data_IF_155442590670
#
_entry.id   IF_155442590670
#
_cell.length_a   1.000
_cell.length_b   1.000
_cell.length_c   1.000
_cell.angle_alpha   90.00
_cell.angle_beta   90.00
_cell.angle_gamma   90.00
#
_symmetry.space_group_name_H-M   'P 1'
#
loop_
_entity.id
_entity.type
_entity.pdbx_description
1 polymer ?
#
# COMPACT_ATOMS: atom_id res chain seq x y z
N UNK A 1 26.41 -33.68 -49.47
CA UNK A 1 26.75 -32.53 -48.98
C UNK A 1 26.46 -31.36 -49.63
N UNK A 2 26.58 -30.32 -48.43
CA UNK A 2 25.52 -28.87 -48.45
C UNK A 2 24.80 -28.76 -48.63
N UNK A 3 23.74 -27.94 -47.84
CA UNK A 3 23.62 -26.71 -47.48
C UNK A 3 23.21 -25.34 -48.46
N UNK A 4 22.02 -24.67 -48.47
CA UNK A 4 21.95 -23.89 -47.10
C UNK A 4 20.94 -22.80 -47.50
N UNK A 5 20.16 -22.67 -46.20
CA UNK A 5 19.14 -21.25 -45.98
C UNK A 5 18.50 -20.63 -47.13
N UNK A 6 17.42 -20.27 -46.64
CA UNK A 6 16.64 -18.88 -45.77
C UNK A 6 15.65 -18.60 -45.01
N UNK A 7 14.93 -18.54 -43.97
CA UNK A 7 14.85 -17.68 -43.41
C UNK A 7 13.17 -16.85 -43.33
N UNK A 8 12.39 -16.82 -42.90
CA UNK A 8 12.34 -16.37 -41.33
C UNK A 8 10.82 -17.05 -40.71
N UNK A 9 11.08 -17.36 -39.52
CA UNK A 9 10.13 -18.28 -38.73
C UNK A 9 9.63 -17.06 -38.28
N UNK A 10 7.90 -17.09 -38.20
CA UNK A 10 7.30 -16.33 -37.19
C UNK A 10 7.33 -16.42 -35.68
N UNK A 11 7.72 -15.91 -35.04
CA UNK A 11 7.93 -16.35 -33.27
C UNK A 11 6.54 -16.01 -33.00
N UNK A 12 5.58 -16.83 -32.84
CA UNK A 12 4.36 -16.81 -31.91
C UNK A 12 4.60 -16.15 -30.79
N UNK A 13 4.30 -14.78 -30.79
CA UNK A 13 4.04 -13.81 -29.18
C UNK A 13 2.82 -14.51 -28.73
N UNK A 14 2.76 -15.27 -28.21
CA UNK A 14 1.37 -15.73 -27.30
C UNK A 14 0.85 -14.45 -26.41
N UNK A 15 -0.18 -13.65 -27.21
CA UNK A 15 -0.36 -12.05 -26.30
C UNK A 15 -1.64 -13.31 -25.44
N UNK A 16 -1.74 -12.89 -24.35
CA UNK A 16 -2.30 -13.42 -23.12
C UNK A 16 -3.35 -12.68 -23.14
N UNK A 17 -3.49 -11.16 -23.61
CA UNK A 17 -4.74 -10.24 -22.69
C UNK A 17 -5.96 -9.88 -22.87
N UNK A 18 -6.66 -11.21 -23.93
CA UNK A 18 -8.22 -11.23 -24.07
C UNK A 18 -8.53 -12.49 -24.13
N UNK A 19 -7.90 -13.48 -24.21
CA UNK A 19 -8.52 -14.89 -23.73
C UNK A 19 -8.38 -15.63 -22.96
N UNK A 20 -8.00 -15.26 -21.57
CA UNK A 20 -7.44 -15.54 -20.48
C UNK A 20 -8.44 -15.22 -19.49
N UNK A 21 -9.77 -15.38 -19.42
CA UNK A 21 -10.80 -15.03 -18.90
C UNK A 21 -10.72 -16.27 -17.84
N UNK A 22 -9.32 -16.44 -17.61
CA UNK A 22 -9.49 -17.60 -15.88
C UNK A 22 -10.34 -17.20 -15.16
N UNK A 23 -11.48 -17.53 -14.91
CA UNK A 23 -12.26 -17.40 -13.88
C UNK A 23 -11.96 -18.01 -12.96
N UNK A 24 -10.84 -17.73 -12.56
CA UNK A 24 -10.48 -18.28 -11.11
C UNK A 24 -11.49 -18.02 -9.84
N UNK A 25 -12.38 -18.52 -9.83
CA UNK A 25 -13.43 -18.31 -8.61
C UNK A 25 -12.42 -18.00 -6.99
N UNK A 26 -11.30 -18.37 -7.19
CA UNK A 26 -10.03 -18.41 -6.40
C UNK A 26 -8.70 -17.67 -7.18
N UNK A 27 -8.42 -16.69 -6.28
CA UNK A 27 -6.86 -16.36 -7.30
C UNK A 27 -5.85 -16.88 -6.34
N UNK A 28 -4.95 -17.78 -7.12
CA UNK A 28 -4.26 -18.75 -7.01
C UNK A 28 -3.19 -17.95 -5.80
N UNK A 29 -2.87 -16.96 -5.61
CA UNK A 29 -1.63 -16.54 -4.53
C UNK A 29 -2.58 -16.00 -3.80
N UNK A 30 -1.66 -15.42 -2.25
CA UNK A 30 -1.98 -14.77 -1.11
C UNK A 30 -1.12 -14.07 -0.78
N UNK A 31 -1.35 -12.43 -0.86
CA UNK A 31 0.11 -11.76 -0.33
C UNK A 31 -0.56 -11.55 1.00
N UNK A 32 0.82 -11.63 2.06
CA UNK A 32 0.30 -10.67 3.19
C UNK A 32 1.18 -10.13 3.31
N UNK A 33 0.99 -8.61 3.58
CA UNK A 33 1.78 -7.52 4.15
C UNK A 33 1.51 -6.91 5.42
N UNK A 34 2.75 -7.38 5.97
CA UNK A 34 2.83 -6.74 7.27
C UNK A 34 3.25 -5.07 7.85
N UNK A 35 2.36 -4.60 7.65
CA UNK A 35 2.39 -3.18 8.17
C UNK A 35 2.24 -2.41 9.26
N UNK A 36 2.66 -1.36 10.22
CA UNK A 36 2.39 -0.36 10.63
C UNK A 36 1.74 0.59 10.55
N UNK A 37 0.71 1.90 10.80
CA UNK A 37 0.29 2.62 10.19
C UNK A 37 1.14 3.88 10.39
N UNK A 38 2.20 3.90 11.00
CA UNK A 38 3.08 4.78 11.22
C UNK A 38 4.55 4.93 10.89
N UNK A 39 4.55 3.34 10.31
CA UNK A 39 5.94 3.48 9.60
C UNK A 39 6.35 3.74 8.20
N UNK A 40 7.21 4.78 8.00
CA UNK A 40 6.75 5.51 6.49
C UNK A 40 7.53 4.83 5.41
N UNK A 41 7.83 3.17 5.95
CA UNK A 41 8.26 2.50 4.81
C UNK A 41 7.67 1.73 4.51
N UNK A 42 6.49 1.56 5.46
CA UNK A 42 5.09 0.99 4.86
C UNK A 42 4.32 1.56 3.94
N UNK A 43 4.40 2.99 4.52
CA UNK A 43 3.55 3.51 3.38
C UNK A 43 4.27 4.07 2.19
N UNK A 44 5.82 4.04 2.39
CA UNK A 44 6.84 4.13 0.75
C UNK A 44 6.60 2.86 -0.22
N UNK A 45 5.35 1.93 -0.08
CA UNK A 45 5.61 0.73 -0.63
C UNK A 45 4.23 0.73 -1.43
N UNK A 46 3.03 1.46 -1.24
CA UNK A 46 2.15 2.31 -1.61
C UNK A 46 2.12 1.87 -3.03
N UNK A 47 3.06 2.60 -3.94
CA UNK A 47 3.32 2.77 -5.13
C UNK A 47 3.49 1.59 -5.97
N UNK A 48 4.57 0.80 -5.33
CA UNK A 48 4.66 -1.03 -5.61
C UNK A 48 3.56 -1.71 -5.29
N UNK A 49 2.50 -1.52 -4.53
CA UNK A 49 1.65 -2.88 -4.10
C UNK A 49 0.31 -2.14 -5.25
N UNK A 50 0.16 -0.83 -5.74
CA UNK A 50 -0.69 0.00 -6.53
C UNK A 50 -0.16 -0.23 -8.29
N UNK A 51 0.86 -0.22 -8.59
CA UNK A 51 1.30 -0.99 -9.48
C UNK A 51 1.36 -2.47 -9.95
N UNK A 52 2.00 -2.98 -8.97
CA UNK A 52 1.27 -4.85 -8.93
C UNK A 52 0.16 -5.21 -9.19
N UNK A 53 -0.76 -4.41 -8.40
CA UNK A 53 -2.04 -4.91 -8.61
C UNK A 53 -2.76 -4.30 -9.73
N UNK A 54 -2.17 -3.26 -10.36
CA UNK A 54 -2.89 -2.67 -11.59
C UNK A 54 -2.28 -4.17 -12.57
N UNK A 55 -0.86 -4.33 -12.64
CA UNK A 55 -0.27 -5.14 -13.39
C UNK A 55 -0.39 -7.08 -13.39
N UNK A 56 -1.03 -7.06 -12.32
CA UNK A 56 -0.86 -8.42 -11.93
C UNK A 56 -2.22 -8.82 -10.79
N UNK A 57 -2.98 -8.13 -10.74
CA UNK A 57 -3.69 -7.94 -9.46
C UNK A 57 -5.06 -9.85 -9.48
N UNK A 58 -4.92 -10.24 -10.72
CA UNK A 58 -5.73 -11.26 -11.16
C UNK A 58 -4.81 -12.34 -10.47
N UNK A 59 -3.67 -12.28 -10.23
CA UNK A 59 -3.21 -13.56 -9.90
C UNK A 59 -3.28 -13.79 -8.49
N UNK A 60 -3.58 -12.51 -7.44
CA UNK A 60 -3.43 -12.38 -6.08
C UNK A 60 -4.26 -11.48 -5.02
N UNK A 61 -4.65 -11.80 -4.17
CA UNK A 61 -5.36 -11.32 -3.05
C UNK A 61 -4.23 -10.44 -2.26
N UNK A 62 -4.59 -9.15 -1.70
CA UNK A 62 -3.71 -8.51 -0.61
C UNK A 62 -4.24 -8.67 0.61
N UNK A 63 -3.73 -8.89 1.67
CA UNK A 63 -3.97 -8.57 3.19
C UNK A 63 -3.31 -8.09 3.77
N UNK A 64 -3.09 -6.52 3.97
CA UNK A 64 -2.94 -6.23 5.12
C UNK A 64 -2.89 -6.39 6.62
N UNK A 65 -1.31 -6.96 6.77
CA UNK A 65 -1.76 -7.69 8.49
C UNK A 65 -0.76 -6.41 9.63
N UNK A 66 -1.63 -6.10 10.49
CA UNK A 66 -0.98 -4.53 11.24
C UNK A 66 -0.19 -5.30 12.30
N UNK A 67 1.20 -5.40 12.03
CA UNK A 67 2.00 -6.02 12.59
C UNK A 67 2.70 -4.99 14.00
N UNK A 68 1.86 -5.36 14.82
CA UNK A 68 2.25 -4.12 16.13
C UNK A 68 3.22 -3.66 16.74
N UNK A 69 4.94 -3.86 15.78
CA UNK A 69 6.26 -3.71 15.89
C UNK A 69 6.17 -2.06 17.02
N UNK A 70 5.57 -1.89 17.51
CA UNK A 70 6.21 -0.86 18.29
C UNK A 70 6.99 -1.49 19.33
N UNK A 71 7.77 -1.83 18.88
CA UNK A 71 9.26 -1.92 19.74
C UNK A 71 10.34 -1.00 20.07
N UNK A 72 10.23 0.00 19.18
CA UNK A 72 10.69 1.29 19.47
C UNK A 72 9.48 2.26 20.70
N UNK A 73 8.51 2.18 20.76
CA UNK A 73 7.41 3.03 21.33
C UNK A 73 7.74 3.52 22.79
N UNK A 74 8.19 2.52 23.63
CA UNK A 74 8.22 2.41 25.03
C UNK A 74 9.48 2.68 25.73
N UNK A 75 10.49 3.20 25.16
CA UNK A 75 12.07 3.21 25.88
C UNK A 75 12.52 3.93 26.16
N UNK A 76 12.56 4.90 25.22
CA UNK A 76 13.44 6.27 25.76
C UNK A 76 12.33 7.71 25.26
N UNK A 77 12.42 8.76 26.27
CA UNK A 77 11.85 9.87 26.13
C UNK A 77 12.48 11.02 25.37
N UNK A 78 13.48 11.97 25.90
CA UNK A 78 14.02 12.73 26.06
C UNK A 78 14.51 13.26 24.85
N UNK A 79 14.99 12.27 23.48
CA UNK A 79 15.56 12.62 22.05
C UNK A 79 14.31 12.10 21.04
N UNK A 80 13.64 11.09 21.36
CA UNK A 80 12.55 10.07 20.71
C UNK A 80 12.29 10.83 19.57
N UNK A 81 11.49 12.57 20.03
CA UNK A 81 10.49 12.83 18.73
C UNK A 81 11.35 13.50 17.83
N UNK A 82 12.39 14.00 17.81
CA UNK A 82 13.49 14.94 16.79
C UNK A 82 13.89 13.24 16.39
N UNK A 83 14.51 12.25 17.06
CA UNK A 83 15.05 10.82 15.82
C UNK A 83 13.81 10.53 15.14
N UNK A 84 12.18 10.30 15.59
CA UNK A 84 11.21 9.96 14.74
C UNK A 84 10.95 10.83 13.52
N UNK A 85 11.21 12.42 13.81
CA UNK A 85 11.06 13.14 12.79
C UNK A 85 12.65 12.63 11.45
N UNK A 86 13.51 12.77 11.79
CA UNK A 86 14.45 12.91 11.48
C UNK A 86 14.75 11.29 10.39
N UNK A 87 14.20 10.12 10.68
CA UNK A 87 14.09 9.04 10.44
C UNK A 87 12.85 9.43 9.40
N UNK A 88 11.76 9.84 9.44
CA UNK A 88 10.55 10.56 8.08
C UNK A 88 10.88 11.17 7.60
N UNK A 89 11.80 12.38 7.46
CA UNK A 89 12.70 13.00 6.67
C UNK A 89 13.67 12.19 5.68
N UNK A 90 14.12 11.89 6.23
CA UNK A 90 15.09 10.80 5.35
C UNK A 90 14.45 9.63 4.37
N UNK A 91 13.29 9.04 5.10
CA UNK A 91 12.81 8.32 4.60
C UNK A 91 11.69 9.01 3.09
N UNK A 92 10.85 9.95 3.10
CA UNK A 92 10.41 11.16 2.17
C UNK A 92 11.66 11.29 0.81
N UNK A 93 12.56 11.66 1.56
CA UNK A 93 13.58 12.06 0.60
C UNK A 93 14.32 11.21 -0.02
N UNK A 94 14.59 9.81 0.71
CA UNK A 94 14.74 8.18 0.16
C UNK A 94 14.15 7.62 -1.50
N UNK A 95 12.39 7.91 -0.46
CA UNK A 95 11.31 7.10 -1.27
C UNK A 95 10.69 7.51 -2.08
N UNK A 96 11.07 9.38 -1.75
CA UNK A 96 9.50 10.08 -2.99
C UNK A 96 8.29 10.17 -2.63
N UNK A 97 8.01 9.40 -0.85
CA UNK A 97 6.65 9.63 -0.33
C UNK A 97 6.79 10.47 0.69
N UNK A 98 5.97 11.46 0.71
CA UNK A 98 5.96 12.37 1.96
C UNK A 98 5.13 11.79 3.24
N UNK A 99 6.34 11.91 4.32
CA UNK A 99 5.76 11.43 5.51
C UNK A 99 6.44 12.95 6.60
N UNK A 100 5.42 13.92 6.54
CA UNK A 100 6.06 14.71 7.20
C UNK A 100 6.25 14.87 8.90
N UNK A 101 7.35 14.57 9.39
CA UNK A 101 8.24 14.38 10.74
C UNK A 101 7.47 15.32 11.71
N UNK A 102 7.55 16.91 10.84
CA UNK A 102 6.67 17.87 12.02
C UNK A 102 5.51 17.32 13.00
N UNK A 103 5.29 16.60 12.77
CA UNK A 103 4.33 15.82 13.61
C UNK A 103 4.54 15.32 15.08
N UNK A 104 5.73 15.05 14.74
CA UNK A 104 6.12 14.53 16.04
C UNK A 104 6.63 15.56 17.31
N UNK A 105 7.20 17.17 16.43
CA UNK A 105 7.08 18.09 17.20
C UNK A 105 6.42 18.80 17.74
N UNK A 106 5.49 18.91 16.84
CA UNK A 106 3.94 19.48 16.76
C UNK A 106 2.58 18.97 17.35
N UNK A 107 2.50 17.92 16.91
CA UNK A 107 0.91 16.94 17.52
C UNK A 107 1.73 15.44 17.73
N UNK A 108 2.37 15.02 18.86
CA UNK A 108 2.88 13.91 18.67
C UNK A 108 1.56 12.68 18.72
N UNK A 109 1.69 11.56 18.26
CA UNK A 109 0.65 10.73 18.31
C UNK A 109 0.90 9.67 19.70
N UNK A 110 -0.16 10.04 20.75
CA UNK A 110 -0.05 9.70 22.19
C UNK A 110 -0.16 8.04 22.23
N UNK A 111 -1.00 7.76 21.54
CA UNK A 111 -1.55 6.25 22.07
C UNK A 111 -1.81 5.19 20.75
N UNK A 112 -0.30 5.37 19.71
CA UNK A 112 -0.46 4.50 18.52
C UNK A 112 -1.20 3.52 18.64
N UNK A 113 -1.67 2.41 19.30
CA UNK A 113 -2.22 1.11 19.30
C UNK A 113 -3.70 1.32 19.10
N UNK A 114 -4.10 2.52 19.58
CA UNK A 114 -5.56 3.03 19.22
C UNK A 114 -5.54 2.71 17.57
N UNK A 115 -4.83 3.34 16.69
CA UNK A 115 -4.52 3.39 15.29
C UNK A 115 -5.02 1.53 14.73
N UNK A 116 -4.16 1.01 15.39
CA UNK A 116 -4.28 -0.31 15.13
C UNK A 116 -5.31 -1.04 15.47
N UNK A 117 -6.28 -0.64 16.75
CA UNK A 117 -7.41 -1.02 17.08
C UNK A 117 -8.28 -0.43 15.95
N UNK A 118 -8.25 0.92 15.98
CA UNK A 118 -9.45 1.34 14.58
C UNK A 118 -9.02 0.99 13.39
N UNK A 119 -8.30 0.03 12.75
CA UNK A 119 -7.52 -0.24 11.59
C UNK A 119 -8.68 -1.64 11.49
N UNK A 120 -8.89 -2.54 12.57
CA UNK A 120 -9.32 -3.94 12.86
C UNK A 120 -10.69 -3.21 13.36
N UNK A 121 -11.11 -2.42 13.67
CA UNK A 121 -12.37 -2.04 13.51
C UNK A 121 -13.37 -1.99 12.49
N UNK A 122 -12.79 -1.13 11.21
CA UNK A 122 -12.63 -0.56 10.15
C UNK A 122 -13.03 -1.93 9.33
N UNK A 123 -11.92 -2.81 9.74
CA UNK A 123 -12.20 -4.08 8.69
C UNK A 123 -13.34 -5.35 9.38
N UNK A 124 -13.59 -5.31 10.09
CA UNK A 124 -15.06 -5.83 10.39
C UNK A 124 -16.04 -5.29 9.99
N UNK A 125 -16.26 -4.05 9.26
CA UNK A 125 -16.89 -3.86 8.04
C UNK A 125 -16.94 -4.64 6.76
N UNK A 126 -15.50 -5.09 6.51
CA UNK A 126 -15.13 -6.04 4.95
C UNK A 126 -13.58 -5.27 5.44
N UNK A 127 -13.02 -6.29 4.55
CA UNK A 127 -11.13 -6.37 4.27
C UNK A 127 -11.29 -5.27 3.18
N UNK A 128 -12.24 -4.65 2.48
CA UNK A 128 -12.19 -3.56 1.37
C UNK A 128 -11.94 -2.02 2.31
N UNK A 129 -12.87 -2.27 3.32
CA UNK A 129 -12.84 -0.59 4.24
C UNK A 129 -12.01 -1.22 5.16
N UNK A 130 -11.21 -1.82 5.72
CA UNK A 130 -10.30 -2.07 6.32
C UNK A 130 -9.20 -1.30 5.64
N UNK A 131 -8.69 -1.63 4.31
CA UNK A 131 -8.01 -1.15 3.80
C UNK A 131 -7.95 -0.19 3.50
N UNK A 132 -9.18 0.86 3.07
CA UNK A 132 -9.53 2.13 2.80
C UNK A 132 -9.00 3.18 3.61
N UNK A 133 -9.30 2.47 4.74
CA UNK A 133 -9.53 3.28 5.96
C UNK A 133 -7.77 3.21 6.84
N UNK A 134 -7.30 2.11 6.70
CA UNK A 134 -6.13 2.00 6.95
C UNK A 134 -5.06 3.48 6.10
N UNK A 135 -5.81 3.81 4.56
CA UNK A 135 -5.23 4.74 3.90
C UNK A 135 -5.38 6.01 4.25
N UNK A 136 -6.66 6.40 5.01
CA UNK A 136 -7.08 7.41 5.57
C UNK A 136 -6.10 7.95 6.67
N UNK A 137 -6.10 6.69 7.62
CA UNK A 137 -5.43 6.68 9.00
C UNK A 137 -4.00 7.16 8.30
N UNK A 138 -3.43 6.90 7.43
CA UNK A 138 -1.82 7.16 7.07
C UNK A 138 -1.93 8.25 6.12
N UNK A 139 -2.81 8.70 5.89
CA UNK A 139 -2.92 10.41 5.12
C UNK A 139 -3.28 10.90 6.07
N UNK A 140 -3.69 10.81 7.52
CA UNK A 140 -3.76 11.78 8.01
C UNK A 140 -2.55 11.98 8.75
N UNK A 141 -1.77 11.12 9.48
CA UNK A 141 -0.32 11.08 9.81
C UNK A 141 0.59 11.40 9.44
N UNK A 142 1.04 11.47 7.65
CA UNK A 142 1.92 11.93 7.43
C UNK A 142 1.78 12.83 6.30
N UNK A 143 0.21 13.51 6.01
CA UNK A 143 0.23 14.63 5.10
C UNK A 143 -0.26 15.87 6.17
N UNK A 144 -1.18 15.43 6.92
CA UNK A 144 -1.82 16.09 7.68
C UNK A 144 -1.31 16.44 9.22
N UNK A 145 -0.51 15.82 9.99
CA UNK A 145 -0.23 16.12 10.82
C UNK A 145 -0.63 15.66 12.22
N UNK A 146 -1.79 14.82 11.85
CA UNK A 146 -2.41 14.89 12.91
C UNK A 146 -2.43 13.45 14.00
N UNK A 147 -2.70 13.72 14.98
CA UNK A 147 -2.79 12.36 15.92
C UNK A 147 -3.93 11.43 15.89
N UNK A 148 -2.98 10.35 15.15
CA UNK A 148 -4.63 9.12 14.93
C UNK A 148 -4.48 8.17 15.43
N UNK A 149 -4.25 8.64 17.05
CA UNK A 149 -4.95 8.54 18.37
C UNK A 149 -6.17 8.92 19.28
N UNK A 150 -6.25 10.36 18.63
CA UNK A 150 -7.50 10.77 18.59
C UNK A 150 -8.71 10.71 18.21
N UNK A 151 -9.88 10.10 18.52
CA UNK A 151 -10.76 9.33 18.47
C UNK A 151 -12.19 10.60 17.15
N UNK A 152 -11.70 11.72 17.29
CA UNK A 152 -12.11 12.61 16.47
C UNK A 152 -12.00 12.53 14.38
N UNK A 153 -10.46 12.78 15.17
CA UNK A 153 -9.81 11.97 13.54
C UNK A 153 -10.22 10.71 12.98
N UNK A 154 -9.96 9.77 13.65
CA UNK A 154 -10.47 8.36 13.20
C UNK A 154 -11.98 7.95 13.25
N UNK A 155 -13.08 9.31 13.36
CA UNK A 155 -13.84 9.71 13.11
C UNK A 155 -13.98 10.10 11.85
N UNK A 156 -13.43 11.18 11.16
CA UNK A 156 -13.07 11.43 10.18
C UNK A 156 -12.38 10.73 9.07
N UNK A 157 -11.31 9.75 9.42
CA UNK A 157 -10.65 8.72 8.78
C UNK A 157 -12.11 7.68 8.33
N UNK A 158 -13.24 7.61 9.58
CA UNK A 158 -13.88 6.37 8.84
C UNK A 158 -15.13 6.69 8.25
N UNK A 159 -15.36 8.05 7.83
CA UNK A 159 -16.34 9.11 7.20
C UNK A 159 -15.53 9.16 5.96
N UNK A 160 -14.14 9.68 5.73
CA UNK A 160 -13.59 9.47 4.34
C UNK A 160 -13.18 7.79 3.16
N UNK A 161 -13.28 7.19 4.60
CA UNK A 161 -13.44 6.01 4.16
C UNK A 161 -14.86 5.04 3.84
N UNK A 162 -15.91 5.88 3.85
CA UNK A 162 -17.12 5.55 4.12
C UNK A 162 -17.72 4.07 4.61
N UNK A 163 -17.45 4.23 5.59
CA UNK A 163 -18.11 3.11 7.02
C UNK A 163 -19.24 3.87 7.62
N UNK A 164 -19.84 2.40 8.19
CA UNK A 164 -20.78 2.84 9.55
C UNK A 164 -20.07 3.50 10.21
N UNK A 165 -20.46 4.97 10.55
CA UNK A 165 -19.73 5.29 11.68
C UNK A 165 -20.86 4.97 13.46
N UNK A 166 -21.76 4.58 13.28
CA UNK A 166 -22.16 4.18 14.52
C UNK A 166 -21.59 2.87 14.63
N UNK A 167 -21.85 1.41 14.01
CA UNK A 167 -21.07 0.23 14.11
C UNK A 167 -19.44 0.54 14.26
N UNK A 168 -18.60 1.82 13.18
CA UNK A 168 -17.29 1.98 13.72
C UNK A 168 -17.22 2.30 15.22
N UNK A 169 -18.20 3.27 15.94
CA UNK A 169 -17.78 3.88 17.43
C UNK A 169 -17.49 2.66 17.83
N UNK A 170 -18.71 1.15 18.13
CA UNK A 170 -19.07 0.64 18.53
C UNK A 170 -17.73 -0.20 18.90
N UNK A 171 -17.33 -0.33 17.59
CA UNK A 171 -16.39 -1.77 16.81
C UNK A 171 -14.83 -1.55 17.93
N UNK A 172 -15.01 0.24 17.89
CA UNK A 172 -13.48 1.03 17.89
C UNK A 172 -12.37 -0.17 19.14
N UNK A 173 -13.45 -0.29 19.76
CA UNK A 173 -12.73 -0.60 21.28
C UNK A 173 -13.43 -2.49 22.15
N UNK A 174 -14.20 -3.04 20.94
CA UNK A 174 -14.86 -4.08 21.07
C UNK A 174 -13.89 -5.23 21.26
N UNK A 175 -14.07 -6.16 21.66
CA UNK A 175 -13.51 -7.56 22.42
C UNK A 175 -13.32 -8.43 20.75
N UNK A 176 -14.09 -8.13 20.16
CA UNK A 176 -13.93 -8.12 18.15
C UNK A 176 -12.59 -7.79 17.76
N UNK A 177 -12.84 -6.50 17.53
CA UNK A 177 -11.60 -5.90 17.30
C UNK A 177 -10.29 -6.20 17.53
N UNK A 178 -9.84 -6.30 19.55
CA UNK A 178 -9.05 -6.35 20.05
C UNK A 178 -8.48 -7.94 19.58
N UNK A 179 -9.29 -9.27 19.48
CA UNK A 179 -9.48 -10.28 18.69
C UNK A 179 -8.87 -10.25 17.73
N UNK A 180 -9.50 -9.47 16.98
CA UNK A 180 -8.81 -9.71 15.59
C UNK A 180 -7.51 -8.77 15.44
N UNK A 181 -7.14 -7.84 16.19
CA UNK A 181 -5.47 -7.23 16.04
C UNK A 181 -4.62 -8.41 17.22
N UNK A 182 -5.06 -9.00 17.83
CA UNK A 182 -4.25 -10.38 18.30
C UNK A 182 -3.47 -11.12 17.92
N UNK A 183 -4.55 -11.58 16.25
CA UNK A 183 -4.76 -12.61 15.70
C UNK A 183 -3.60 -12.23 14.44
N UNK A 184 -3.73 -10.48 14.22
CA UNK A 184 -2.62 -9.95 13.32
C UNK A 184 -1.01 -10.40 14.17
N UNK A 185 -1.06 -10.24 15.00
CA UNK A 185 0.35 -10.22 16.18
C UNK A 185 0.87 -11.33 16.03
N UNK A 186 -0.29 -12.74 16.78
CA UNK A 186 0.23 -13.66 16.37
C UNK A 186 0.17 -14.37 14.90
N UNK A 187 -0.42 -14.23 14.22
CA UNK A 187 0.59 -14.17 12.75
C UNK A 187 1.67 -13.77 12.46
N UNK A 188 2.08 -12.51 12.79
CA UNK A 188 2.95 -11.87 12.40
C UNK A 188 4.56 -12.84 13.24
N UNK A 189 3.81 -13.12 14.63
CA UNK A 189 4.98 -14.15 15.00
C UNK A 189 5.57 -15.05 14.48
N UNK A 190 4.11 -16.18 13.86
CA UNK A 190 3.79 -17.67 13.21
C UNK A 190 4.64 -17.10 11.88
N UNK A 191 4.77 -16.64 11.49
CA UNK A 191 5.37 -16.20 9.85
C UNK A 191 7.06 -15.80 10.42
N UNK A 192 7.56 -15.48 11.09
CA UNK A 192 8.65 -15.01 11.74
C UNK A 192 9.19 -13.45 10.70
N UNK A 193 8.07 -13.07 11.24
CA UNK A 193 7.96 -11.77 10.53
C UNK A 193 9.13 -10.49 11.51
N UNK A 194 10.18 -10.43 11.65
CA UNK A 194 11.06 -9.63 12.48
C UNK A 194 11.50 -8.02 11.88
N UNK A 195 10.64 -7.50 10.60
CA UNK A 195 11.16 -6.31 10.53
C UNK A 195 9.95 -5.80 9.54
N UNK A 196 9.64 -4.53 9.24
CA UNK A 196 8.38 -4.18 8.74
C UNK A 196 8.80 -3.02 7.97
N UNK A 197 8.64 -2.78 6.35
CA UNK A 197 7.30 -3.82 5.63
C UNK A 197 8.27 -5.04 5.53
N UNK A 198 7.24 -6.17 5.79
CA UNK A 198 7.39 -7.35 5.03
C UNK A 198 6.35 -8.35 4.19
N UNK A 199 6.72 -8.03 2.85
CA UNK A 199 5.73 -9.17 2.08
C UNK A 199 5.97 -10.42 2.20
N UNK A 200 4.57 -11.65 2.64
CA UNK A 200 4.90 -13.10 2.15
C UNK A 200 3.98 -13.31 1.38
N UNK A 201 4.77 -14.15 -0.08
CA UNK A 201 3.96 -14.40 -0.82
C UNK A 201 3.66 -15.77 -0.68
N UNK A 202 2.16 -16.01 -1.02
CA UNK A 202 1.29 -17.71 -0.25
C UNK A 202 1.17 -18.04 -1.98
N UNK A 203 1.21 -19.07 -2.30
CA UNK A 203 0.25 -20.21 -3.39
C UNK A 203 -0.49 -21.25 -2.61
N UNK A 204 -1.98 -20.44 -3.12
CA UNK A 204 -2.80 -21.27 -2.58
C UNK A 204 -3.53 -23.09 -3.12
N UNK A 205 -2.34 -23.15 -4.46
CA UNK A 205 -2.68 -24.31 -4.92
C UNK A 205 -1.55 -25.41 -4.59
N UNK A 206 -0.51 -24.89 -4.40
CA UNK A 206 0.56 -25.85 -3.88
C UNK A 206 0.75 -25.45 -2.14
N UNK A 207 1.34 -26.86 -1.47
CA UNK A 207 1.47 -26.94 -0.42
C UNK A 207 3.14 -26.25 -0.10
N UNK A 208 3.52 -25.76 -0.92
CA UNK A 208 4.95 -25.27 -0.77
C UNK A 208 4.83 -24.03 0.08
N UNK A 209 6.58 -24.17 0.80
CA UNK A 209 6.19 -22.80 1.57
C UNK A 209 6.15 -21.29 0.80
N UNK A 210 5.97 -20.29 1.58
CA UNK A 210 5.82 -18.76 1.42
C UNK A 210 6.91 -18.59 1.27
N UNK A 211 7.17 -17.43 0.45
CA UNK A 211 8.32 -16.44 -0.37
C UNK A 211 8.19 -15.07 1.01
N UNK A 212 8.95 -14.97 1.76
CA UNK A 212 9.17 -13.85 2.56
C UNK A 212 10.37 -12.68 1.90
N UNK A 213 9.65 -11.37 1.89
CA UNK A 213 10.70 -10.13 1.42
C UNK A 213 10.73 -9.54 2.42
N UNK A 214 11.37 -9.14 3.11
CA UNK A 214 11.84 -7.94 4.32
C UNK A 214 12.58 -6.76 3.97
N UNK A 215 11.61 -5.88 3.72
CA UNK A 215 11.79 -4.33 3.64
C UNK A 215 11.56 -3.62 2.21
N UNK A 216 11.65 -2.65 1.96
CA UNK A 216 11.65 -2.11 1.07
C UNK A 216 12.70 -2.47 -0.35
N UNK A 217 12.26 -2.55 -1.55
CA UNK A 217 12.68 -3.27 -2.16
C UNK A 217 12.31 -2.03 -4.26
N UNK A 218 12.94 -2.49 -4.69
CA UNK A 218 12.49 -2.20 -6.58
C UNK A 218 11.88 -2.70 -6.93
N UNK A 219 10.81 -2.76 -8.05
CA UNK A 219 9.54 -3.13 -8.15
C UNK A 219 9.87 -3.96 -8.62
N UNK A 220 10.77 -4.15 -9.78
CA UNK A 220 10.87 -5.47 -9.77
C UNK A 220 11.26 -7.00 -9.29
N UNK A 221 11.96 -6.58 -7.84
CA UNK A 221 11.82 -7.70 -7.04
C UNK A 221 10.51 -8.34 -6.85
N UNK A 222 9.69 -7.73 -6.88
CA UNK A 222 8.52 -8.13 -6.12
C UNK A 222 7.68 -8.88 -7.68
N UNK A 223 7.73 -8.43 -8.96
CA UNK A 223 7.77 -9.15 -10.18
C UNK A 223 8.29 -10.45 -10.30
N UNK A 224 9.74 -10.33 -9.82
CA UNK A 224 10.60 -11.79 -9.95
C UNK A 224 10.03 -13.17 -8.93
N UNK A 225 9.59 -12.84 -7.60
CA UNK A 225 9.18 -13.36 -6.55
C UNK A 225 7.95 -13.98 -7.25
N UNK A 226 6.72 -13.21 -7.80
CA UNK A 226 5.74 -13.36 -8.24
C UNK A 226 5.92 -14.63 -9.27
N UNK A 227 6.92 -14.02 -10.35
CA UNK A 227 6.98 -15.10 -11.15
C UNK A 227 7.75 -16.75 -10.60
N UNK A 228 8.34 -16.52 -9.74
CA UNK A 228 8.69 -17.65 -9.17
C UNK A 228 8.11 -18.37 -8.96
N UNK A 229 6.69 -18.09 -7.84
CA UNK A 229 5.78 -18.86 -6.99
C UNK A 229 4.69 -19.04 -8.12
N UNK A 230 4.51 -18.44 -9.23
CA UNK A 230 3.44 -18.81 -10.47
C UNK A 230 4.40 -19.79 -11.56
N UNK A 231 5.52 -20.09 -11.19
CA UNK A 231 6.34 -21.38 -12.39
C UNK A 231 6.15 -20.62 -13.70
N UNK A 232 6.14 -19.15 -14.13
CA UNK A 232 5.89 -18.91 -15.61
C UNK A 232 5.83 -17.40 -15.47
N UNK A 233 6.24 -16.99 -16.68
CA UNK A 233 6.70 -15.71 -16.46
C UNK A 233 5.29 -15.03 -17.04
N UNK A 234 4.68 -14.06 -15.83
CA UNK A 234 3.23 -13.36 -15.76
C UNK A 234 3.56 -12.11 -17.15
N UNK A 235 2.29 -11.86 -17.59
CA UNK A 235 2.39 -10.92 -18.72
C UNK A 235 1.31 -10.14 -18.00
N UNK A 236 2.05 -8.31 -17.93
CA UNK A 236 1.25 -7.32 -16.90
C UNK A 236 0.41 -6.94 -17.69
N UNK A 237 -0.80 -6.83 -17.38
CA UNK A 237 -1.98 -5.89 -17.61
C UNK A 237 -1.72 -4.53 -18.19
N UNK A 238 -2.54 -3.99 -19.67
CA UNK A 238 -2.73 -2.57 -19.53
C UNK A 238 -3.31 -2.15 -18.29
N UNK A 239 -2.25 -0.74 -18.26
CA UNK A 239 -2.88 0.33 -17.35
C UNK A 239 -4.17 1.32 -18.02
N UNK A 240 -5.25 1.26 -17.00
CA UNK A 240 -6.24 2.15 -17.18
C UNK A 240 -5.88 3.47 -17.40
N UNK A 241 -6.66 4.64 -17.91
CA UNK A 241 -6.67 6.08 -18.21
C UNK A 241 -6.06 5.99 -16.76
N UNK A 242 -5.18 8.01 -16.94
CA UNK A 242 -4.80 8.56 -15.40
C UNK A 242 -6.07 9.05 -15.02
N UNK A 243 -7.69 8.97 -15.52
CA UNK A 243 -8.54 9.63 -14.97
C UNK A 243 -9.16 8.50 -14.48
N UNK A 244 -9.11 7.69 -14.86
CA UNK A 244 -9.99 6.32 -14.25
C UNK A 244 -8.96 5.75 -12.88
N UNK A 245 -7.65 5.76 -13.60
CA UNK A 245 -7.32 5.41 -11.85
C UNK A 245 -7.09 6.67 -10.83
N UNK A 246 -7.54 8.06 -10.63
CA UNK A 246 -7.71 8.81 -9.96
C UNK A 246 -8.93 8.92 -9.58
N UNK A 247 -10.24 8.22 -10.57
CA UNK A 247 -11.28 8.09 -9.76
C UNK A 247 -11.68 7.01 -8.51
N UNK A 248 -10.61 5.97 -8.99
CA UNK A 248 -10.24 4.51 -8.49
C UNK A 248 -10.05 5.31 -6.78
N UNK A 249 -8.53 5.54 -7.15
CA UNK A 249 -7.80 5.91 -5.68
C UNK A 249 -8.27 7.23 -4.85
N UNK A 250 -8.98 8.15 -5.88
CA UNK A 250 -9.30 9.45 -5.35
C UNK A 250 -8.23 10.27 -5.09
N UNK A 251 -7.04 10.11 -3.97
CA UNK A 251 -6.14 11.00 -3.57
C UNK A 251 -5.25 10.28 -3.45
N UNK A 252 -3.66 10.61 -4.44
CA UNK A 252 -2.66 9.44 -4.80
C UNK A 252 -1.63 10.88 -5.15
N UNK A 253 -0.45 10.73 -4.86
CA UNK A 253 0.82 11.25 -4.48
C UNK A 253 1.41 11.02 -6.31
N UNK A 254 2.40 12.34 -6.88
CA UNK A 254 2.64 11.77 -7.84
C UNK A 254 3.61 11.38 -8.05
N UNK A 255 4.64 10.36 -7.36
CA UNK A 255 5.34 9.29 -6.98
C UNK A 255 4.69 8.55 -7.16
N UNK A 256 3.31 8.25 -6.59
CA UNK A 256 2.71 7.09 -6.64
C UNK A 256 2.27 7.22 -8.48
N UNK A 257 1.72 8.05 -9.18
CA UNK A 257 1.81 7.96 -10.70
C UNK A 257 3.00 7.78 -11.14
N UNK A 258 3.81 8.59 -11.15
CA UNK A 258 5.20 8.25 -11.55
C UNK A 258 5.66 6.55 -11.99
N UNK A 259 5.53 5.86 -9.99
CA UNK A 259 6.16 4.44 -10.60
C UNK A 259 4.51 3.49 -11.36
N UNK A 260 3.49 3.84 -11.15
CA UNK A 260 2.66 3.10 -12.08
C UNK A 260 2.92 3.27 -13.62
N UNK A 261 2.48 4.35 -13.33
CA UNK A 261 2.82 4.58 -15.31
C UNK A 261 4.42 4.49 -16.11
N UNK A 262 5.18 4.55 -15.04
CA UNK A 262 6.67 4.22 -15.49
C UNK A 262 6.87 5.35 -16.01
N UNK A 263 6.64 6.46 -15.65
CA UNK A 263 7.03 8.05 -15.40
C UNK A 263 8.05 8.48 -14.92
N UNK A 264 9.06 9.75 -15.58
CA UNK A 264 9.48 10.54 -14.60
C UNK A 264 8.59 11.23 -13.40
N UNK A 265 9.42 11.95 -12.20
CA UNK A 265 8.03 12.90 -11.62
C UNK A 265 7.86 14.03 -12.48
N UNK A 266 8.70 14.52 -13.24
CA UNK A 266 8.13 15.57 -14.01
C UNK A 266 7.64 15.87 -14.89
N UNK A 267 7.12 14.27 -15.87
CA UNK A 267 6.57 14.14 -16.39
C UNK A 267 5.07 13.81 -15.74
N UNK A 268 4.68 13.08 -14.49
CA UNK A 268 3.91 12.84 -13.65
C UNK A 268 3.02 14.44 -13.22
N UNK A 269 4.02 15.26 -12.89
CA UNK A 269 3.16 16.27 -12.77
C UNK A 269 2.90 17.35 -13.65
N UNK A 270 3.34 17.23 -15.22
CA UNK A 270 3.01 17.86 -16.13
C UNK A 270 1.47 17.35 -16.45
N UNK A 271 1.26 16.22 -16.69
CA UNK A 271 -0.25 15.39 -17.01
C UNK A 271 -0.98 15.80 -15.82
N UNK A 272 -1.08 16.09 -14.46
CA UNK A 272 -1.39 16.51 -13.41
C UNK A 272 -1.78 17.88 -13.54
N UNK A 273 -0.66 18.69 -13.66
CA UNK A 273 -1.31 20.44 -14.00
C UNK A 273 -2.10 20.44 -15.30
N UNK A 274 -2.19 19.39 -16.11
CA UNK A 274 -2.89 19.32 -17.23
C UNK A 274 -4.75 19.05 -16.66
N UNK A 275 -4.64 17.91 -16.10
CA UNK A 275 -5.83 17.90 -15.35
C UNK A 275 -6.10 18.75 -14.20
N UNK A 276 -5.70 19.26 -13.42
CA UNK A 276 -5.74 20.34 -12.65
C UNK A 276 -6.39 21.64 -13.76
N UNK A 277 -6.01 22.03 -14.50
CA UNK A 277 -6.30 23.80 -15.57
C UNK A 277 -7.79 22.80 -16.16
N UNK A 278 -8.03 21.33 -16.12
CA UNK A 278 -9.46 20.93 -16.39
C UNK A 278 -10.16 21.07 -15.08
N UNK A 279 -9.87 21.18 -14.24
CA UNK A 279 -10.26 21.59 -12.56
C UNK A 279 -11.19 19.85 -12.36
N UNK A 280 -10.40 18.77 -13.42
CA UNK A 280 -10.33 17.58 -12.34
C UNK A 280 -10.04 17.10 -11.14
N UNK A 281 -8.84 17.70 -11.12
CA UNK A 281 -8.40 17.36 -9.39
C UNK A 281 -7.74 18.43 -9.08
N UNK A 282 -7.41 18.96 -7.82
CA UNK A 282 -7.24 19.67 -6.60
C UNK A 282 -5.63 19.18 -6.29
N UNK A 283 -5.03 20.27 -6.44
CA UNK A 283 -3.35 19.64 -5.77
C UNK A 283 -3.59 20.05 -4.43
N UNK A 284 -2.92 19.46 -3.90
CA UNK A 284 -2.77 19.41 -2.30
C UNK A 284 -1.07 19.36 -2.10
N UNK A 285 -0.18 21.02 -2.28
CA UNK A 285 0.94 20.82 -2.01
C UNK A 285 1.57 20.04 -0.23
N UNK A 286 2.77 19.32 -0.32
CA UNK A 286 2.84 18.72 1.05
C UNK A 286 4.47 18.89 0.83
N UNK A 287 5.17 18.65 2.06
CA UNK A 287 6.33 19.07 2.43
C UNK A 287 7.57 18.31 1.39
N UNK A 288 6.87 17.40 1.18
CA UNK A 288 7.99 16.42 -0.04
C UNK A 288 7.11 15.53 -1.41
N UNK A 289 7.19 17.28 -2.14
CA UNK A 289 6.28 16.61 -3.03
C UNK A 289 4.62 17.02 -3.00
N UNK A 290 4.03 16.76 -4.21
CA UNK A 290 2.50 16.89 -4.23
C UNK A 290 1.69 15.54 -4.09
N UNK A 291 0.37 16.02 -3.64
CA UNK A 291 -0.56 14.69 -3.61
C UNK A 291 -2.04 15.88 -4.46
N UNK A 292 -2.48 14.62 -5.07
CA UNK A 292 -3.65 14.79 -6.22
C UNK A 292 -5.11 14.37 -5.93
N UNK A 293 -5.70 15.33 -5.28
CA UNK A 293 -7.45 14.70 -4.87
C UNK A 293 -8.26 15.24 -6.38
N UNK A 294 -8.78 13.92 -6.98
CA UNK A 294 -9.59 13.48 -7.61
C UNK A 294 -11.46 14.40 -7.49
N UNK A 295 -11.43 15.38 -8.28
CA UNK A 295 -12.88 16.20 -8.30
C UNK A 295 -13.60 15.25 -8.99
N UNK A 296 -14.82 14.99 -9.02
CA UNK A 296 -16.03 14.01 -9.38
C UNK A 296 -16.53 14.90 -10.74
#
# INVERSE_FOLDING_TARGET
MNWEHSGVESIYQSNTSEKYSFNLVQKPIEIYVFVDPLCPECWSLEPFLKKLSMEYGRFFTIRPIISGHLNTLNKDQFDRPRKIKDIWEKTSKRTGMCCDGDLWLENPVSFPWIASLAIKAAELQGKKSGRIFLRKVQESAFLYKQDISDEEILYSCAKAANLDIEEFSTDLYSSSAKKAFQCDLKLTQEMEVDYIPTIVFFNQVTEEQGIKISGLYPYDIYVRVLREILEKQPIPSEKPTLEHFLSVFKTVSTKEIAVVYDWSIAKAEKEMKKLQLKQKVERIPVKYGDFWKYED
#
